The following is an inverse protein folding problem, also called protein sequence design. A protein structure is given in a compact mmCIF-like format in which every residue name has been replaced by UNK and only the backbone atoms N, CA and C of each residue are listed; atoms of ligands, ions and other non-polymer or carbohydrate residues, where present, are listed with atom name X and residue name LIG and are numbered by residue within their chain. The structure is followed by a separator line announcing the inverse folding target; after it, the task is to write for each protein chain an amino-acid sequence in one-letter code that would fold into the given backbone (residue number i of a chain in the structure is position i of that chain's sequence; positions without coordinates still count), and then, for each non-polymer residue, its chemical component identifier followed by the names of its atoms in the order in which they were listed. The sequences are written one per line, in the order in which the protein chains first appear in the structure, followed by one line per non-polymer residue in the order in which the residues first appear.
data_IF_206082027527
#
_entry.id   IF_206082027527
#
_cell.length_a   1.000
_cell.length_b   1.000
_cell.length_c   1.000
_cell.angle_alpha   90.00
_cell.angle_beta   90.00
_cell.angle_gamma   90.00
#
_symmetry.space_group_name_H-M   'P 1'
#
loop_
_entity.id
_entity.type
_entity.pdbx_description
1 polymer ?
#
# COMPACT_ATOMS: atom_id res chain seq x y z
N UNK A 1 32.30 34.02 -0.15
CA UNK A 1 31.26 33.46 -1.57
C UNK A 1 30.39 32.59 -0.86
N UNK A 2 28.92 32.57 -1.14
CA UNK A 2 28.20 31.63 -0.96
C UNK A 2 28.21 30.06 -1.01
N UNK A 3 27.10 29.06 -0.39
CA UNK A 3 27.56 27.81 -0.80
C UNK A 3 26.86 27.53 -2.25
N UNK A 4 26.42 28.28 -2.73
CA UNK A 4 26.00 28.21 -4.05
C UNK A 4 26.18 28.78 -5.05
N UNK A 5 27.55 29.13 -4.95
CA UNK A 5 28.71 29.98 -5.84
C UNK A 5 29.03 28.99 -6.63
N UNK A 6 28.83 29.56 -8.25
CA UNK A 6 29.51 28.58 -8.98
C UNK A 6 30.47 29.73 -9.91
N UNK A 7 31.38 29.40 -10.11
CA UNK A 7 32.73 30.37 -10.49
C UNK A 7 32.72 30.40 -12.09
N UNK A 8 32.54 31.61 -12.58
CA UNK A 8 32.19 32.13 -13.71
C UNK A 8 30.85 32.35 -14.19
N UNK A 9 30.31 32.67 -13.63
CA UNK A 9 28.84 33.04 -13.90
C UNK A 9 28.75 34.63 -14.58
N UNK A 10 27.99 34.39 -15.57
CA UNK A 10 28.01 35.45 -16.33
C UNK A 10 26.28 36.34 -16.25
N UNK A 11 26.65 37.70 -15.71
CA UNK A 11 24.86 38.36 -15.88
C UNK A 11 23.96 38.24 -17.32
N UNK A 12 24.78 37.88 -18.59
CA UNK A 12 24.01 37.75 -19.75
C UNK A 12 23.40 36.27 -19.71
N UNK A 13 23.39 35.55 -19.37
CA UNK A 13 22.68 34.36 -18.85
C UNK A 13 21.20 33.94 -18.90
N UNK A 14 20.76 33.45 -20.37
CA UNK A 14 18.99 33.25 -20.62
C UNK A 14 18.85 32.36 -19.82
N UNK A 15 17.47 32.14 -19.29
CA UNK A 15 17.10 31.30 -18.22
C UNK A 15 17.54 29.40 -18.26
N UNK A 16 17.71 29.24 -19.64
CA UNK A 16 18.20 27.76 -19.94
C UNK A 16 19.44 27.49 -19.89
N UNK A 17 20.45 28.98 -19.95
CA UNK A 17 21.84 28.82 -19.57
C UNK A 17 22.49 28.56 -18.08
N UNK A 18 21.62 29.57 -17.50
CA UNK A 18 21.66 29.26 -16.41
C UNK A 18 21.17 27.96 -15.37
N UNK A 19 20.41 27.47 -16.18
CA UNK A 19 19.98 26.43 -14.95
C UNK A 19 20.85 25.34 -15.24
N UNK A 20 21.47 25.14 -17.08
CA UNK A 20 22.52 24.38 -16.95
C UNK A 20 23.51 24.21 -16.46
N UNK A 21 24.23 25.65 -16.08
CA UNK A 21 25.98 26.31 -15.92
C UNK A 21 25.24 26.52 -13.84
N UNK A 22 24.49 26.91 -13.85
CA UNK A 22 24.60 26.58 -11.83
C UNK A 22 23.69 25.94 -11.65
N UNK A 23 21.91 26.02 -12.04
CA UNK A 23 21.09 25.06 -10.68
C UNK A 23 21.45 23.73 -10.92
N UNK A 24 21.56 23.13 -11.89
CA UNK A 24 21.72 21.77 -12.41
C UNK A 24 23.40 20.88 -11.49
N UNK A 25 24.23 21.59 -11.77
CA UNK A 25 25.57 21.27 -10.97
C UNK A 25 25.15 21.35 -9.01
N UNK A 26 24.55 22.31 -8.78
CA UNK A 26 24.42 22.90 -7.76
C UNK A 26 23.49 21.70 -6.69
N UNK A 27 22.49 21.45 -7.26
CA UNK A 27 21.44 20.43 -6.90
C UNK A 27 22.33 19.31 -7.41
N UNK A 28 23.08 18.69 -8.19
CA UNK A 28 23.65 17.50 -8.13
C UNK A 28 24.29 17.61 -6.75
N UNK A 29 25.26 18.74 -6.78
CA UNK A 29 26.19 18.72 -5.52
C UNK A 29 25.37 18.17 -4.10
N UNK A 30 24.79 19.09 -3.96
CA UNK A 30 23.59 18.70 -2.61
C UNK A 30 22.78 17.78 -2.74
N UNK A 31 22.50 16.51 -3.44
CA UNK A 31 22.08 15.31 -4.00
C UNK A 31 23.17 15.01 -3.82
N UNK A 32 24.73 14.85 -4.07
CA UNK A 32 25.28 13.87 -4.02
C UNK A 32 25.86 13.80 -2.57
N UNK A 33 26.16 15.32 -1.29
CA UNK A 33 26.43 15.05 0.02
C UNK A 33 25.00 14.85 0.66
N UNK A 34 23.58 14.67 0.48
CA UNK A 34 23.09 14.36 1.02
C UNK A 34 22.98 12.43 0.72
N UNK A 35 23.74 11.78 -0.30
CA UNK A 35 23.43 10.27 -0.64
C UNK A 35 24.54 9.78 0.18
N UNK A 36 25.21 11.01 0.05
CA UNK A 36 26.83 10.01 0.92
C UNK A 36 26.45 10.51 2.51
N UNK A 37 25.63 11.20 3.19
CA UNK A 37 25.24 10.99 4.36
C UNK A 37 24.55 9.84 4.58
N UNK A 38 23.22 10.12 3.68
CA UNK A 38 22.32 8.66 4.04
C UNK A 38 23.38 7.23 3.80
N UNK A 39 24.35 7.03 3.26
CA UNK A 39 25.24 5.91 2.97
C UNK A 39 25.99 5.91 3.98
N UNK A 40 26.56 6.74 4.38
CA UNK A 40 27.68 6.72 5.70
C UNK A 40 26.43 6.35 6.89
N UNK A 41 25.50 6.53 7.10
CA UNK A 41 24.78 6.59 7.98
C UNK A 41 24.24 4.79 8.46
N UNK A 42 24.05 4.28 6.94
CA UNK A 42 23.52 3.21 6.80
C UNK A 42 24.32 2.08 7.50
N UNK A 43 25.34 1.85 8.05
CA UNK A 43 25.94 1.17 8.20
C UNK A 43 25.34 1.13 10.20
N UNK A 44 25.35 1.87 10.51
CA UNK A 44 24.59 1.93 11.68
C UNK A 44 23.37 1.98 12.04
N UNK A 45 22.78 1.17 11.06
CA UNK A 45 21.14 0.80 11.55
C UNK A 45 21.65 -1.06 10.67
N UNK A 46 22.64 -0.91 10.33
CA UNK A 46 22.87 -2.79 9.59
C UNK A 46 22.64 -4.02 11.57
N UNK A 47 23.04 -5.01 10.74
CA UNK A 47 22.81 -5.74 11.85
C UNK A 47 24.40 -5.62 12.50
N UNK A 48 24.26 -5.63 14.14
CA UNK A 48 25.51 -5.35 15.02
C UNK A 48 25.61 -3.73 14.73
N UNK A 49 25.26 -2.76 14.07
CA UNK A 49 25.13 -1.27 14.71
C UNK A 49 24.28 -0.63 15.46
N UNK A 50 24.71 0.54 16.29
CA UNK A 50 24.28 0.84 17.05
C UNK A 50 23.21 1.23 16.90
N UNK A 51 22.76 1.50 16.04
CA UNK A 51 21.14 1.77 16.02
C UNK A 51 19.98 0.47 14.82
N UNK A 52 20.91 -0.89 15.24
CA UNK A 52 20.03 -1.90 14.67
C UNK A 52 18.78 -2.03 15.46
N UNK A 53 18.58 -1.96 16.84
CA UNK A 53 16.93 -2.45 17.03
C UNK A 53 16.02 -1.15 16.59
N UNK A 54 17.03 0.06 16.13
CA UNK A 54 15.72 1.27 16.21
C UNK A 54 15.27 1.04 14.38
N UNK A 55 16.41 0.61 13.80
CA UNK A 55 16.50 0.14 12.43
C UNK A 55 15.40 -1.13 11.82
N UNK A 56 15.35 -1.83 12.84
CA UNK A 56 14.89 -3.11 13.06
C UNK A 56 13.05 -2.81 13.44
N UNK A 57 13.10 -1.66 14.25
CA UNK A 57 11.54 -1.57 14.64
C UNK A 57 11.03 -0.24 13.85
N UNK A 58 12.15 0.52 12.76
CA UNK A 58 11.24 1.17 11.97
C UNK A 58 10.85 0.40 10.45
N UNK A 59 11.69 -0.50 10.48
CA UNK A 59 11.44 -1.01 9.23
C UNK A 59 10.09 -2.02 9.42
N UNK A 60 9.72 -2.78 10.59
CA UNK A 60 8.48 -3.31 11.50
C UNK A 60 7.54 -2.16 11.22
N UNK A 61 7.64 -0.90 11.47
CA UNK A 61 6.54 -0.19 11.56
C UNK A 61 6.10 0.16 10.32
N UNK A 62 6.97 0.19 8.77
CA UNK A 62 6.95 -0.01 7.91
C UNK A 62 6.11 -0.77 6.78
N UNK A 63 6.54 -1.83 7.51
CA UNK A 63 6.40 -3.15 6.54
C UNK A 63 4.58 -3.60 7.48
N UNK A 64 4.58 -3.47 8.51
CA UNK A 64 3.67 -4.01 9.34
C UNK A 64 2.29 -3.29 8.87
N UNK A 65 2.27 -2.16 8.63
CA UNK A 65 0.47 -1.56 7.92
C UNK A 65 -0.18 -2.36 6.56
N UNK A 66 0.92 -2.41 5.73
CA UNK A 66 0.56 -2.59 4.81
C UNK A 66 0.20 -4.34 4.36
N UNK A 67 0.74 -4.83 5.15
CA UNK A 67 0.78 -6.55 5.35
C UNK A 67 -0.79 -6.49 6.35
N UNK A 68 -1.06 -5.93 7.06
CA UNK A 68 -2.53 -5.76 7.91
C UNK A 68 -3.07 -5.18 7.14
N UNK A 69 -3.38 -4.27 6.67
CA UNK A 69 -4.64 -3.92 5.47
C UNK A 69 -4.61 -4.82 4.11
N UNK A 70 -3.95 -5.13 3.53
CA UNK A 70 -4.11 -6.01 2.39
C UNK A 70 -4.47 -7.40 3.09
N UNK A 71 -4.06 -7.96 4.17
CA UNK A 71 -4.93 -9.09 4.56
C UNK A 71 -6.23 -8.50 4.78
N UNK A 72 -6.59 -7.38 5.85
CA UNK A 72 -7.76 -6.98 5.68
C UNK A 72 -8.81 -6.93 4.97
N UNK A 73 -8.19 -6.36 3.91
CA UNK A 73 -9.21 -6.03 2.82
C UNK A 73 -9.33 -7.42 1.95
N UNK A 74 -8.62 -8.30 1.85
CA UNK A 74 -8.35 -9.42 1.38
C UNK A 74 -9.84 -10.14 2.12
N UNK A 75 -9.61 -10.22 3.57
CA UNK A 75 -11.00 -10.98 3.89
C UNK A 75 -11.86 -10.62 3.62
N UNK A 76 -12.26 -9.02 3.95
CA UNK A 76 -13.63 -8.11 3.62
C UNK A 76 -13.95 -8.81 2.45
N UNK A 77 -12.98 -8.55 0.82
CA UNK A 77 -13.49 -8.76 -0.21
C UNK A 77 -13.86 -10.38 -0.24
N UNK A 78 -13.32 -11.53 0.61
CA UNK A 78 -13.44 -13.17 0.54
C UNK A 78 -15.16 -13.02 1.26
N UNK A 79 -15.21 -12.08 2.20
CA UNK A 79 -16.84 -12.31 3.11
C UNK A 79 -18.08 -11.42 1.82
N UNK A 80 -17.61 -10.65 0.81
CA UNK A 80 -18.63 -10.17 0.34
C UNK A 80 -18.83 -11.11 -1.05
N UNK A 81 -17.86 -11.37 -1.55
CA UNK A 81 -17.87 -12.92 -2.52
C UNK A 81 -19.34 -14.06 -1.90
N UNK A 82 -18.33 -14.65 -0.72
CA UNK A 82 -18.79 -15.86 -0.28
C UNK A 82 -20.42 -15.03 0.23
N UNK A 83 -20.57 -14.25 0.56
CA UNK A 83 -22.21 -13.95 1.32
C UNK A 83 -23.45 -14.11 0.27
N UNK A 84 -23.01 -13.67 -1.30
CA UNK A 84 -24.20 -13.34 -2.35
C UNK A 84 -24.26 -15.34 -2.53
N UNK A 85 -22.99 -16.35 -2.69
CA UNK A 85 -23.08 -17.67 -3.07
C UNK A 85 -23.56 -18.40 -1.68
N UNK A 86 -23.39 -18.39 -0.31
CA UNK A 86 -24.00 -18.94 0.52
C UNK A 86 -25.99 -18.15 0.67
N UNK A 87 -25.96 -17.56 0.19
CA UNK A 87 -27.62 -16.60 0.42
C UNK A 87 -28.74 -17.72 -1.13
N UNK A 88 -27.79 -18.10 -2.12
CA UNK A 88 -28.33 -18.96 -3.08
C UNK A 88 -27.94 -19.95 -2.53
N UNK A 89 -26.98 -20.47 -1.87
CA UNK A 89 -27.09 -21.87 -1.31
C UNK A 89 -28.38 -22.37 -0.68
N UNK A 90 -29.08 -21.46 0.52
CA UNK A 90 -30.19 -21.02 0.85
C UNK A 90 -31.57 -21.17 0.39
N UNK A 91 -31.19 -20.47 -0.80
CA UNK A 91 -32.50 -20.53 -2.16
C UNK A 91 -32.69 -21.67 -2.79
N UNK A 92 -31.61 -22.18 -3.08
CA UNK A 92 -31.49 -23.60 -3.74
C UNK A 92 -30.69 -24.90 -3.00
N UNK A 93 -31.12 -25.35 -2.19
CA UNK A 93 -30.57 -26.58 -1.67
C UNK A 93 -30.61 -27.79 -2.44
N UNK A 94 -31.00 -27.84 -3.28
CA UNK A 94 -30.51 -29.40 -4.02
C UNK A 94 -29.35 -29.42 -5.29
N UNK A 95 -28.57 -28.25 -5.07
CA UNK A 95 -27.38 -27.96 -5.93
C UNK A 95 -26.64 -29.36 -5.71
N UNK A 96 -26.16 -29.52 -4.71
CA UNK A 96 -25.15 -30.41 -3.75
C UNK A 96 -25.26 -31.88 -4.18
N UNK A 97 -26.77 -32.39 -4.63
CA UNK A 97 -26.91 -34.11 -4.59
C UNK A 97 -26.02 -33.85 -5.41
N UNK A 98 -25.96 -33.77 -6.58
CA UNK A 98 -25.26 -34.56 -8.01
C UNK A 98 -23.98 -33.50 -8.10
N UNK A 99 -23.62 -33.05 -7.48
CA UNK A 99 -21.78 -32.37 -7.95
C UNK A 99 -20.91 -33.11 -7.71
N UNK A 100 -20.39 -33.44 -9.42
CA UNK A 100 -19.32 -33.45 -9.06
C UNK A 100 -17.80 -32.98 -8.66
N UNK A 101 -16.84 -33.97 -7.86
CA UNK A 101 -16.02 -33.16 -6.85
C UNK A 101 -15.03 -31.99 -7.37
N UNK A 102 -14.87 -31.85 -8.49
CA UNK A 102 -14.50 -30.89 -9.29
C UNK A 102 -15.03 -29.86 -9.17
N UNK A 103 -16.45 -29.42 -9.78
CA UNK A 103 -17.29 -27.96 -9.39
C UNK A 103 -16.77 -27.87 -7.46
N UNK A 104 -17.34 -28.95 -7.09
CA UNK A 104 -17.28 -28.57 -5.41
C UNK A 104 -15.55 -27.69 -5.16
N UNK A 105 -14.60 -28.13 -5.50
CA UNK A 105 -13.57 -27.80 -5.47
C UNK A 105 -13.54 -25.97 -6.24
N UNK A 106 -13.87 -26.35 -7.39
CA UNK A 106 -14.40 -25.16 -8.07
C UNK A 106 -15.19 -23.74 -7.68
N UNK A 107 -16.06 -24.09 -6.89
CA UNK A 107 -16.57 -23.16 -6.09
C UNK A 107 -16.24 -22.69 -4.70
N UNK A 108 -14.99 -23.61 -4.47
CA UNK A 108 -14.34 -23.05 -3.26
C UNK A 108 -13.32 -22.14 -3.49
N UNK A 109 -12.18 -22.47 -4.72
CA UNK A 109 -11.46 -22.05 -5.49
C UNK A 109 -11.70 -20.77 -6.04
N UNK A 110 -12.74 -20.65 -6.93
CA UNK A 110 -13.13 -19.86 -7.84
C UNK A 110 -13.37 -18.07 -7.06
N UNK A 111 -13.42 -18.16 -5.69
CA UNK A 111 -14.09 -17.02 -5.09
C UNK A 111 -12.57 -16.24 -4.72
N UNK A 112 -12.21 -17.33 -4.49
CA UNK A 112 -10.66 -16.87 -4.19
C UNK A 112 -9.44 -16.15 -5.32
N UNK A 113 -10.01 -16.91 -6.32
CA UNK A 113 -9.04 -16.35 -7.45
C UNK A 113 -10.03 -15.21 -7.34
N UNK A 114 -11.13 -14.57 -7.70
CA UNK A 114 -11.37 -13.67 -8.30
C UNK A 114 -11.37 -12.46 -7.68
N UNK A 115 -11.07 -12.72 -5.80
CA UNK A 115 -10.71 -11.35 -4.95
C UNK A 115 -9.22 -11.06 -5.25
N UNK A 116 -8.19 -12.14 -5.84
CA UNK A 116 -6.99 -12.03 -6.14
C UNK A 116 -6.89 -11.21 -7.97
N UNK A 117 -7.91 -11.37 -8.69
CA UNK A 117 -7.75 -11.46 -10.05
C UNK A 117 -8.53 -9.84 -10.19
N UNK A 118 -9.69 -9.99 -9.29
CA UNK A 118 -10.63 -9.07 -10.30
C UNK A 118 -9.83 -7.77 -10.01
N UNK A 119 -9.50 -7.09 -9.11
CA UNK A 119 -8.98 -5.86 -9.12
C UNK A 119 -8.06 -4.96 -9.71
N UNK A 120 -7.19 -6.20 -10.60
CA UNK A 120 -5.96 -6.63 -11.31
C UNK A 120 -6.42 -5.76 -12.81
N UNK A 121 -7.43 -6.08 -12.93
CA UNK A 121 -7.89 -6.47 -14.60
C UNK A 121 -8.84 -5.37 -14.53
N UNK A 122 -10.25 -4.98 -13.42
CA UNK A 122 -11.03 -4.01 -13.79
C UNK A 122 -10.59 -2.47 -13.42
N UNK A 123 -9.21 -2.50 -12.47
CA UNK A 123 -9.02 -1.58 -11.94
C UNK A 123 -8.04 -0.60 -13.02
N UNK A 124 -8.49 -0.23 -13.82
CA UNK A 124 -6.82 0.22 -14.96
C UNK A 124 -6.65 1.90 -13.92
N UNK A 125 -5.72 1.72 -13.13
CA UNK A 125 -4.98 2.98 -12.27
C UNK A 125 -3.96 4.15 -12.45
N UNK A 126 -4.82 5.16 -13.04
CA UNK A 126 -4.20 6.57 -13.32
C UNK A 126 -2.61 6.86 -12.49
N UNK A 127 -2.66 6.30 -11.84
CA UNK A 127 -1.09 5.95 -10.91
C UNK A 127 -0.15 5.05 -11.16
N UNK A 128 -0.66 4.14 -11.75
CA UNK A 128 0.12 3.09 -11.58
C UNK A 128 0.34 3.03 -13.35
N UNK A 129 -0.36 3.33 -14.29
CA UNK A 129 -0.05 2.67 -16.13
C UNK A 129 1.20 4.57 -16.11
N UNK A 130 1.10 5.51 -15.73
CA UNK A 130 2.00 6.20 -15.74
C UNK A 130 3.66 5.93 -15.50
N UNK A 131 4.36 5.54 -15.82
CA UNK A 131 5.91 5.07 -16.08
C UNK A 131 6.98 6.46 -15.64
N UNK A 132 6.24 7.02 -15.38
CA UNK A 132 6.53 8.57 -14.80
C UNK A 132 6.24 8.75 -13.46
N UNK A 133 5.17 7.92 -12.93
CA UNK A 133 4.73 8.64 -11.97
C UNK A 133 5.56 7.96 -10.48
N UNK A 134 5.67 8.78 -9.64
CA UNK A 134 6.15 8.49 -8.61
C UNK A 134 5.71 7.25 -7.83
N UNK A 135 4.40 7.01 -7.58
CA UNK A 135 3.78 5.71 -7.16
C UNK A 135 4.63 4.30 -7.79
N UNK A 136 4.55 4.54 -9.00
CA UNK A 136 5.25 3.14 -9.97
C UNK A 136 6.71 2.78 -9.66
N UNK A 137 7.49 5.01 -9.52
CA UNK A 137 9.30 4.11 -9.12
C UNK A 137 9.33 3.86 -7.64
N UNK A 138 8.36 3.80 -6.79
CA UNK A 138 8.44 3.46 -5.26
C UNK A 138 7.91 2.06 -4.96
N UNK A 139 6.88 1.80 -6.16
CA UNK A 139 6.48 -0.16 -6.72
C UNK A 139 7.48 -0.70 -6.94
N UNK A 140 8.32 -0.22 -7.77
CA UNK A 140 9.36 -0.79 -8.90
C UNK A 140 11.05 -0.55 -7.55
N UNK A 141 10.72 0.18 -6.85
CA UNK A 141 11.79 0.28 -6.17
C UNK A 141 12.10 -0.83 -4.59
N UNK A 142 10.24 -1.30 -4.32
CA UNK A 142 9.55 -1.88 -3.08
C UNK A 142 10.17 -3.69 -3.98
N UNK A 143 9.60 -3.44 -5.43
CA UNK A 143 10.00 -5.07 -6.16
C UNK A 143 11.60 -5.19 -6.29
N UNK A 144 12.13 -4.30 -6.13
CA UNK A 144 13.74 -4.39 -6.25
C UNK A 144 14.42 -4.88 -4.82
N UNK A 145 13.72 -4.50 -3.71
CA UNK A 145 14.07 -4.70 -3.01
C UNK A 145 13.63 -5.49 -1.86
N UNK A 146 12.22 -5.97 -1.80
CA UNK A 146 11.42 -6.48 -1.33
C UNK A 146 11.06 -8.22 -1.58
N UNK A 147 10.36 -8.82 -0.70
CA UNK A 147 9.41 -10.47 -1.27
C UNK A 147 8.72 -9.96 -2.61
N UNK A 148 8.79 -11.06 -3.38
CA UNK A 148 7.69 -10.85 -4.59
C UNK A 148 6.10 -10.80 -4.29
N UNK A 149 6.12 -11.73 -2.80
CA UNK A 149 4.48 -11.50 -2.15
C UNK A 149 4.23 -10.19 -1.90
N UNK A 150 5.06 -9.70 -1.10
CA UNK A 150 5.04 -8.21 -0.31
C UNK A 150 4.44 -6.88 -1.66
N UNK A 151 5.41 -6.95 -2.90
CA UNK A 151 5.31 -6.65 -3.71
C UNK A 151 3.65 -6.29 -4.72
N UNK A 152 3.20 -8.17 -4.42
CA UNK A 152 2.26 -7.98 -5.23
C UNK A 152 0.92 -8.04 -4.13
N UNK A 153 1.02 -7.80 -2.91
CA UNK A 153 0.35 -7.67 -1.65
C UNK A 153 -0.22 -5.93 -1.82
N UNK A 154 1.12 -5.38 -2.17
CA UNK A 154 1.04 -3.56 -2.24
C UNK A 154 0.01 -3.29 -3.30
N UNK A 155 0.69 -3.67 -4.20
CA UNK A 155 0.01 -3.41 -6.05
C UNK A 155 -1.90 -3.93 -5.75
N UNK A 156 -1.70 -5.06 -5.09
CA UNK A 156 -3.50 -5.52 -5.09
C UNK A 156 -3.75 -4.08 -4.37
N UNK A 157 -3.13 -4.17 -3.08
CA UNK A 157 -4.21 -3.30 -2.47
C UNK A 157 -4.48 -1.97 -2.69
N UNK A 158 -3.46 -1.32 -3.79
CA UNK A 158 -3.34 0.13 -4.43
C UNK A 158 -4.58 0.04 -5.14
N UNK A 159 -4.91 -0.81 -6.21
CA UNK A 159 -5.81 -1.19 -6.90
C UNK A 159 -7.07 -1.44 -6.31
N UNK A 160 -7.29 -2.26 -5.18
CA UNK A 160 -8.25 -2.53 -4.32
C UNK A 160 -8.84 -1.50 -3.57
N UNK A 161 -8.34 -0.69 -3.05
CA UNK A 161 -8.71 0.31 -2.00
C UNK A 161 -9.91 1.56 -2.73
N UNK A 162 -9.22 1.68 -3.89
CA UNK A 162 -10.01 2.87 -4.21
C UNK A 162 -11.62 1.90 -4.48
N UNK A 163 -11.65 0.63 -5.17
CA UNK A 163 -12.98 0.45 -5.33
C UNK A 163 -13.55 -0.01 -4.15
N UNK A 164 -13.56 -0.40 -3.23
CA UNK A 164 -13.91 -1.05 -1.99
C UNK A 164 -14.14 0.09 -1.12
N UNK A 165 -13.18 1.55 -1.03
CA UNK A 165 -13.80 2.44 -0.09
C UNK A 165 -14.91 3.41 -0.43
N UNK A 166 -15.64 3.89 -2.14
CA UNK A 166 -16.53 4.28 -2.13
C UNK A 166 -17.87 3.54 -2.02
N UNK A 167 -18.01 2.19 -1.94
CA UNK A 167 -18.66 0.77 -1.60
C UNK A 167 -18.84 1.22 -0.56
N UNK A 168 -18.10 0.73 0.58
CA UNK A 168 -18.61 0.99 1.63
C UNK A 168 -18.63 2.47 2.18
N UNK A 169 -18.43 3.48 1.67
CA UNK A 169 -19.24 4.74 1.99
C UNK A 169 -20.73 4.72 1.93
N UNK A 170 -20.69 4.51 0.31
CA UNK A 170 -22.70 3.96 0.27
C UNK A 170 -23.26 3.28 0.74
N UNK A 171 -22.38 2.22 1.16
CA UNK A 171 -23.48 1.14 2.37
C UNK A 171 -23.78 1.84 3.64
N UNK A 172 -22.25 2.91 4.18
CA UNK A 172 -22.68 3.70 5.38
C UNK A 172 -23.94 4.03 5.36
N UNK A 173 -24.13 4.94 4.19
CA UNK A 173 -25.04 6.45 4.22
C UNK A 173 -26.67 5.52 4.14
N UNK A 174 -26.76 4.05 4.02
CA UNK A 174 -27.53 3.91 4.26
C UNK A 174 -28.28 3.17 5.41
N UNK A 175 -27.07 2.56 5.83
CA UNK A 175 -27.40 1.80 7.37
C UNK A 175 -26.91 2.35 8.42
N UNK A 176 -26.24 3.23 8.41
CA UNK A 176 -25.81 3.66 9.85
C UNK A 176 -25.20 3.32 10.62
N UNK A 177 -24.00 2.28 10.27
CA UNK A 177 -23.27 0.82 10.97
C UNK A 177 -22.26 1.40 11.95
N UNK A 178 -21.30 2.15 11.34
CA UNK A 178 -20.04 2.70 10.94
C UNK A 178 -20.66 4.08 12.81
N UNK A 179 -21.17 4.76 12.50
CA UNK A 179 -22.17 5.57 13.31
C UNK A 179 -22.48 4.75 14.88
N UNK A 180 -23.52 3.75 14.49
CA UNK A 180 -23.60 2.78 15.69
C UNK A 180 -22.52 2.02 16.38
N UNK A 181 -21.23 1.14 15.54
CA UNK A 181 -20.41 0.54 15.62
C UNK A 181 -19.56 1.87 16.35
N UNK A 182 -19.35 3.28 16.51
CA UNK A 182 -18.74 4.32 16.85
C UNK A 182 -19.17 4.42 18.90
N UNK A 183 -20.60 4.46 18.45
CA UNK A 183 -20.87 4.07 20.35
C UNK A 183 -19.80 2.72 21.24
N UNK A 184 -20.16 1.71 20.15
CA UNK A 184 -19.69 0.53 20.95
C UNK A 184 -17.88 0.37 20.57
N UNK A 185 -17.26 1.06 20.12
CA UNK A 185 -15.88 1.05 20.39
C UNK A 185 -15.39 2.03 21.60
N UNK A 186 -16.81 3.14 21.42
CA UNK A 186 -16.06 4.35 22.42
C UNK A 186 -16.24 3.39 23.91
N UNK A 187 -16.99 2.68 24.35
CA UNK A 187 -17.67 2.14 25.15
C UNK A 187 -16.19 0.99 25.47
N UNK A 188 -15.77 0.43 24.53
CA UNK A 188 -14.53 -0.83 24.12
C UNK A 188 -13.54 -0.30 24.73
N UNK A 189 -13.12 1.14 24.45
CA UNK A 189 -11.83 1.96 24.65
C UNK A 189 -11.88 2.94 26.52
N UNK A 190 -12.98 2.82 26.52
CA UNK A 190 -13.25 2.97 27.99
C UNK A 190 -13.00 1.30 28.77
N UNK A 191 -13.40 0.78 28.43
CA UNK A 191 -13.11 -0.81 29.05
C UNK A 191 -11.66 -1.04 29.35
N UNK A 192 -10.99 -0.93 28.05
CA UNK A 192 -9.69 -1.45 27.81
C UNK A 192 -8.41 -0.30 28.43
N UNK A 193 -9.04 0.69 28.60
CA UNK A 193 -8.58 1.77 29.65
C UNK A 193 -8.44 1.56 31.05
N UNK A 194 -9.92 0.54 31.18
CA UNK A 194 -9.36 0.59 33.29
C UNK A 194 -8.89 -1.24 33.09
N UNK A 195 -8.23 -1.41 32.58
CA UNK A 195 -8.12 -3.01 32.49
C UNK A 195 -6.00 -3.14 32.15
N UNK A 196 -5.99 -1.69 31.43
CA UNK A 196 -4.07 -1.95 31.06
C UNK A 196 -3.65 -1.00 31.80
N UNK A 197 -4.42 0.56 32.42
CA UNK A 197 -3.78 1.40 33.30
C UNK A 197 -4.01 0.41 35.03
#
# INVERSE_FOLDING_TARGET
MGAMYVTGGRADWNKRNFVRHVLAPNIARETKKYLAMISGARPLFADGGRYEQVGKQALRSVVIPPISMSLSLFLICMTLIKLPLKALEVFQPQWKRNTRRGVVWGIKIVPLICVLALPLIFVHNRYTEDSQSPVNFFLQKVDETSSPLFSFMLKWTLHTQPLLQPLGGRLEQHTGLYRSAGALTHRLAEVDKRVFD
#
